data_IF_189201432855
#
_entry.id   IF_189201432855
#
_cell.length_a   1.000
_cell.length_b   1.000
_cell.length_c   1.000
_cell.angle_alpha   90.00
_cell.angle_beta   90.00
_cell.angle_gamma   90.00
#
_symmetry.space_group_name_H-M   'P 1'
#
loop_
_entity.id
_entity.type
_entity.pdbx_description
1 polymer ?
#
# COMPACT_ATOMS: atom_id res chain seq x y z
N UNK A 1 16.76 12.27 24.66
CA UNK A 1 16.53 11.58 23.03
C UNK A 1 14.95 10.59 23.30
N UNK A 2 13.98 11.25 22.82
CA UNK A 2 12.96 10.51 22.89
C UNK A 2 12.54 9.24 22.45
N UNK A 3 12.05 8.16 22.75
CA UNK A 3 12.65 7.38 22.29
C UNK A 3 10.92 6.96 22.22
N UNK A 4 10.79 7.00 20.78
CA UNK A 4 9.76 6.79 19.77
C UNK A 4 8.97 5.19 19.69
N UNK A 5 8.33 5.26 20.97
CA UNK A 5 7.25 3.82 21.67
C UNK A 5 6.21 4.10 20.27
N UNK A 6 6.27 2.54 19.73
CA UNK A 6 5.59 2.02 18.28
C UNK A 6 4.00 2.28 19.30
N UNK A 7 3.02 3.05 18.59
CA UNK A 7 1.51 3.51 18.94
C UNK A 7 1.11 2.07 18.65
N UNK A 8 0.23 1.72 19.36
CA UNK A 8 -0.56 0.37 20.32
C UNK A 8 -0.99 -0.32 18.02
N UNK A 9 -1.43 0.81 17.16
CA UNK A 9 -1.24 -0.05 16.11
C UNK A 9 -0.24 -0.80 15.43
N UNK A 10 0.93 0.05 15.15
CA UNK A 10 1.84 -0.87 14.82
C UNK A 10 2.26 -2.00 15.75
N UNK A 11 1.94 -1.69 17.38
CA UNK A 11 2.43 -2.92 17.96
C UNK A 11 1.61 -4.05 17.65
N UNK A 12 0.13 -3.99 16.69
CA UNK A 12 -0.48 -5.08 16.75
C UNK A 12 -0.15 -5.58 15.51
N UNK A 13 0.01 -4.78 14.46
CA UNK A 13 0.22 -5.24 12.76
C UNK A 13 1.72 -5.82 12.95
N UNK A 14 3.28 -5.29 13.80
CA UNK A 14 4.17 -6.69 14.04
C UNK A 14 3.99 -7.62 14.60
N UNK A 15 3.22 -8.00 15.68
CA UNK A 15 2.75 -8.98 16.66
C UNK A 15 1.82 -9.98 15.60
N UNK A 16 0.81 -9.56 14.71
CA UNK A 16 0.49 -9.54 13.59
C UNK A 16 1.14 -10.39 12.81
N UNK A 17 2.19 -9.97 12.09
CA UNK A 17 3.39 -10.36 11.42
C UNK A 17 3.83 -11.35 11.98
N UNK A 18 4.48 -11.20 12.68
CA UNK A 18 5.28 -12.02 13.46
C UNK A 18 4.71 -13.61 13.32
N UNK A 19 3.39 -13.61 13.84
CA UNK A 19 2.41 -14.73 14.34
C UNK A 19 1.92 -15.51 13.19
N UNK A 20 1.74 -14.70 11.92
CA UNK A 20 1.16 -15.11 10.70
C UNK A 20 2.43 -15.67 9.96
N UNK A 21 3.76 -15.61 10.12
CA UNK A 21 4.83 -16.22 10.01
C UNK A 21 5.57 -17.25 10.74
N UNK A 22 5.15 -16.84 12.00
CA UNK A 22 5.42 -18.63 13.01
C UNK A 22 4.73 -19.41 12.90
N UNK A 23 3.37 -19.27 12.76
CA UNK A 23 2.45 -20.50 12.54
C UNK A 23 1.42 -20.78 11.87
N UNK A 24 1.50 -19.68 10.41
CA UNK A 24 0.38 -19.36 9.59
C UNK A 24 -1.04 -18.64 9.81
N UNK A 25 -1.48 -17.70 9.11
CA UNK A 25 -2.61 -16.86 8.95
C UNK A 25 -3.87 -17.31 9.77
N UNK A 26 -4.52 -18.92 9.30
CA UNK A 26 -5.65 -19.78 9.42
C UNK A 26 -5.05 -19.82 11.43
N UNK A 27 -4.36 -20.21 11.52
CA UNK A 27 -3.82 -20.65 13.33
C UNK A 27 -3.35 -19.63 14.12
N UNK A 28 -3.14 -18.24 13.60
CA UNK A 28 -3.60 -17.11 14.27
C UNK A 28 -4.81 -16.51 14.78
N UNK A 29 -4.59 -16.55 15.88
CA UNK A 29 -6.03 -15.38 16.65
C UNK A 29 -6.18 -14.38 17.03
N UNK A 30 -6.64 -13.24 17.23
CA UNK A 30 -6.74 -12.15 17.95
C UNK A 30 -6.47 -12.12 19.19
N UNK A 31 -6.87 -13.04 20.16
CA UNK A 31 -6.48 -12.93 21.12
C UNK A 31 -4.93 -13.17 21.53
N UNK A 32 -3.90 -13.91 20.68
CA UNK A 32 -2.63 -14.42 20.68
C UNK A 32 -1.88 -12.85 19.74
N UNK A 33 -2.45 -12.45 19.21
CA UNK A 33 -2.21 -11.40 18.25
C UNK A 33 -1.35 -10.19 19.83
N UNK A 34 -2.99 -9.78 20.05
CA UNK A 34 -2.96 -9.05 21.14
C UNK A 34 -1.87 -9.17 22.09
N UNK A 35 -2.35 -10.49 23.09
CA UNK A 35 -1.24 -11.02 23.67
C UNK A 35 -0.01 -10.71 23.47
N UNK A 36 0.83 -10.75 22.28
CA UNK A 36 1.75 -10.35 21.73
C UNK A 36 2.54 -9.50 21.86
N UNK A 37 0.88 -8.19 21.68
CA UNK A 37 1.43 -6.85 21.66
C UNK A 37 1.96 -6.19 22.92
N UNK A 38 1.26 -7.07 24.10
CA UNK A 38 0.90 -6.77 25.37
C UNK A 38 -0.39 -5.71 25.61
N UNK A 39 -1.18 -5.86 24.51
CA UNK A 39 -2.53 -5.26 24.62
C UNK A 39 -3.61 -6.27 24.88
N UNK A 40 -4.83 -6.12 24.76
CA UNK A 40 -5.94 -6.26 24.89
C UNK A 40 -7.15 -6.89 23.54
N UNK A 41 -7.96 -7.58 23.05
CA UNK A 41 -8.68 -8.21 22.11
C UNK A 41 -9.64 -6.51 22.27
N UNK A 42 -10.08 -6.17 23.52
CA UNK A 42 -10.85 -4.80 23.28
C UNK A 42 -10.01 -3.62 22.55
N UNK A 43 -8.56 -3.58 22.14
CA UNK A 43 -7.66 -2.81 22.06
C UNK A 43 -7.30 -3.01 20.40
N UNK A 44 -7.59 -4.29 20.26
CA UNK A 44 -7.25 -4.73 18.72
C UNK A 44 -8.93 -4.27 18.15
N UNK A 45 -9.78 -4.50 18.26
CA UNK A 45 -11.19 -4.30 17.74
C UNK A 45 -11.46 -3.19 17.95
N UNK A 46 -10.30 -2.06 18.53
CA UNK A 46 -10.57 -0.77 18.45
C UNK A 46 -9.98 0.07 17.18
N UNK A 47 -9.00 -0.75 16.72
CA UNK A 47 -7.61 -0.90 15.71
C UNK A 47 -8.00 -1.24 14.16
N UNK A 48 -8.89 -2.30 14.44
CA UNK A 48 -8.94 -3.91 13.03
C UNK A 48 -10.93 -4.32 13.16
N UNK A 49 -11.02 -4.09 12.24
CA UNK A 49 -12.59 -5.01 11.92
C UNK A 49 -12.11 -6.19 12.70
N UNK A 50 -11.15 -6.84 11.82
CA UNK A 50 -10.99 -8.34 12.09
C UNK A 50 -9.25 -8.66 11.67
N UNK A 51 -9.01 -9.95 11.97
CA UNK A 51 -7.56 -10.08 12.16
C UNK A 51 -6.54 -9.54 10.64
N UNK A 52 -7.24 -10.06 9.64
CA UNK A 52 -6.81 -9.55 8.00
C UNK A 52 -6.15 -8.11 7.86
N UNK A 53 -7.03 -7.27 8.92
CA UNK A 53 -6.77 -5.91 8.66
C UNK A 53 -5.81 -5.31 9.32
N UNK A 54 -5.02 -6.09 10.11
CA UNK A 54 -3.58 -5.43 10.49
C UNK A 54 -2.52 -5.49 9.74
N UNK A 55 -2.74 -7.08 8.77
CA UNK A 55 -1.39 -6.33 6.99
C UNK A 55 -2.31 -5.59 6.57
N UNK A 56 -2.82 -4.70 6.76
CA UNK A 56 -3.68 -3.72 5.91
C UNK A 56 -3.56 -2.37 6.31
N UNK A 57 -2.90 -1.70 7.40
CA UNK A 57 -3.06 -0.84 8.08
C UNK A 57 -1.58 -0.19 6.95
N UNK A 58 -2.16 1.61 7.61
CA UNK A 58 -1.67 2.27 6.54
C UNK A 58 -2.14 2.93 5.51
N UNK A 59 -3.53 2.01 4.70
CA UNK A 59 -4.01 2.59 3.43
C UNK A 59 -4.69 3.57 3.82
N UNK A 60 -4.72 4.55 5.05
CA UNK A 60 -5.43 6.00 5.15
C UNK A 60 -4.38 6.58 4.67
N UNK A 61 -3.21 6.62 5.14
CA UNK A 61 -2.06 7.27 4.90
C UNK A 61 -1.49 7.46 3.19
N UNK A 62 -1.85 6.31 3.10
CA UNK A 62 -1.10 5.90 1.33
C UNK A 62 -2.39 6.64 0.51
N UNK A 63 -3.45 6.61 0.67
CA UNK A 63 -4.93 7.51 -0.05
C UNK A 63 -4.12 8.99 0.66
N UNK A 64 -4.04 9.59 1.58
CA UNK A 64 -3.93 10.56 2.03
C UNK A 64 -2.69 11.55 1.48
N UNK A 65 -2.15 10.25 0.65
CA UNK A 65 -0.57 10.78 0.20
C UNK A 65 -0.61 11.01 -1.09
N UNK A 66 -1.68 10.03 -1.65
CA UNK A 66 -2.18 9.89 -3.17
C UNK A 66 -2.75 10.84 -3.80
N UNK A 67 -4.09 11.37 -3.14
CA UNK A 67 -5.03 12.58 -3.64
C UNK A 67 -4.36 13.89 -3.07
N UNK A 68 -3.34 13.55 -2.18
CA UNK A 68 -3.02 15.24 -2.07
C UNK A 68 -1.84 15.47 -3.15
N UNK A 69 -1.07 14.83 -3.58
CA UNK A 69 -0.41 15.01 -4.78
C UNK A 69 -0.79 14.65 -5.65
N UNK A 70 -1.61 14.25 -6.04
CA UNK A 70 -2.79 14.79 -7.24
C UNK A 70 -3.23 15.93 -7.35
N UNK A 71 -3.71 16.49 -5.96
CA UNK A 71 -4.06 17.68 -5.86
C UNK A 71 -3.24 19.03 -6.10
N UNK A 72 -2.68 18.91 -5.94
CA UNK A 72 -1.28 19.56 -6.12
C UNK A 72 -0.26 19.77 -7.38
N UNK A 73 -0.61 18.59 -8.45
CA UNK A 73 -0.27 18.52 -9.61
C UNK A 73 -0.18 20.16 -10.06
N UNK A 74 0.94 19.69 -11.24
CA UNK A 74 0.64 21.19 -12.13
C UNK A 74 -0.80 21.14 -12.80
N UNK A 75 -1.32 22.27 -13.20
CA UNK A 75 -2.58 22.63 -14.15
C UNK A 75 -1.99 22.22 -15.50
N UNK A 76 -3.32 21.58 -16.33
CA UNK A 76 -2.54 20.69 -17.36
C UNK A 76 -1.62 19.70 -17.67
N UNK A 77 -1.22 18.98 -16.97
CA UNK A 77 -0.43 17.68 -16.56
C UNK A 77 -1.11 16.77 -17.23
N UNK A 78 -1.10 15.90 -17.76
CA UNK A 78 -1.34 14.60 -18.80
C UNK A 78 -2.21 14.14 -17.26
N UNK A 79 -3.29 12.91 -17.06
CA UNK A 79 -3.54 12.22 -16.15
C UNK A 79 -2.53 11.09 -15.74
N UNK A 80 -2.05 10.56 -16.40
CA UNK A 80 -1.07 9.80 -16.33
C UNK A 80 0.22 9.96 -15.50
N UNK A 81 0.52 11.16 -16.30
CA UNK A 81 1.55 11.85 -15.81
C UNK A 81 1.55 12.39 -14.09
N UNK A 82 0.18 12.77 -13.80
CA UNK A 82 0.14 12.92 -12.68
C UNK A 82 -0.08 11.69 -11.25
N UNK A 83 -0.78 10.52 -12.08
CA UNK A 83 -0.77 9.41 -10.86
C UNK A 83 0.78 9.14 -10.98
N UNK A 84 1.42 8.68 -12.32
CA UNK A 84 2.97 8.80 -12.48
C UNK A 84 3.60 9.23 -10.81
N UNK A 85 3.65 10.42 -10.95
CA UNK A 85 4.24 11.25 -9.58
C UNK A 85 3.54 11.08 -8.98
N UNK A 86 2.34 11.14 -8.29
CA UNK A 86 1.54 10.52 -7.47
C UNK A 86 2.30 9.38 -6.53
N UNK A 87 2.17 8.22 -7.33
CA UNK A 87 2.70 7.06 -6.82
C UNK A 87 4.55 7.10 -6.66
N UNK A 88 5.01 8.26 -7.51
CA UNK A 88 6.27 8.18 -6.89
C UNK A 88 6.04 8.48 -5.86
N UNK A 89 5.63 9.64 -5.48
CA UNK A 89 6.00 10.41 -4.32
C UNK A 89 5.79 9.41 -2.86
N UNK A 90 5.50 8.18 -3.45
CA UNK A 90 5.25 7.39 -2.30
C UNK A 90 6.67 6.58 -1.55
N UNK A 91 7.75 6.69 -2.47
CA UNK A 91 9.10 6.16 -2.13
C UNK A 91 9.20 6.21 -1.30
N UNK A 92 9.63 7.33 -0.16
CA UNK A 92 9.86 7.69 1.03
C UNK A 92 8.94 6.93 2.27
N UNK A 93 7.75 6.28 1.84
CA UNK A 93 6.42 5.63 2.72
C UNK A 93 7.36 3.74 2.87
N UNK A 94 7.94 3.71 2.08
CA UNK A 94 8.63 2.59 1.83
C UNK A 94 9.97 2.33 2.11
N UNK A 95 10.74 3.41 2.31
CA UNK A 95 12.23 3.12 2.76
C UNK A 95 12.53 2.96 3.61
N UNK A 96 13.70 1.61 3.61
CA UNK A 96 14.28 1.26 4.79
C UNK A 96 12.73 -0.10 5.14
N UNK A 97 12.14 -0.59 4.43
CA UNK A 97 10.87 -1.38 4.76
C UNK A 97 10.21 -2.49 3.89
N UNK A 98 12.06 -2.68 3.01
CA UNK A 98 11.46 -3.95 1.44
C UNK A 98 11.41 -5.27 2.72
N UNK A 99 12.45 -5.59 3.67
CA UNK A 99 11.79 -6.37 3.83
C UNK A 99 10.86 -7.48 4.73
N UNK A 100 10.14 -5.84 5.42
CA UNK A 100 8.86 -5.96 6.18
C UNK A 100 7.47 -6.43 4.96
N UNK A 101 7.86 -5.58 3.98
CA UNK A 101 6.66 -5.66 2.67
C UNK A 101 7.07 -7.09 2.16
N UNK A 102 8.29 -7.56 1.83
CA UNK A 102 8.48 -8.92 1.16
C UNK A 102 8.13 -10.06 2.36
N UNK A 103 8.22 -10.16 3.42
CA UNK A 103 7.45 -10.86 4.70
C UNK A 103 5.78 -10.70 5.12
N UNK A 104 5.44 -9.56 4.75
CA UNK A 104 4.07 -8.92 4.41
C UNK A 104 3.56 -10.13 3.30
N UNK A 105 3.85 -9.40 1.64
CA UNK A 105 3.70 -9.92 0.76
C UNK A 105 3.91 -11.96 0.60
N UNK A 106 4.61 -12.74 1.18
CA UNK A 106 4.53 -13.97 1.29
C UNK A 106 3.49 -14.39 2.35
N UNK A 107 2.47 -13.72 3.59
CA UNK A 107 2.02 -13.72 3.96
C UNK A 107 0.86 -13.84 2.82
N UNK A 108 0.21 -12.97 2.48
CA UNK A 108 -0.63 -12.77 1.18
C UNK A 108 -0.80 -13.58 0.13
N UNK A 109 0.04 -13.60 -0.57
CA UNK A 109 0.68 -14.71 -1.58
C UNK A 109 -0.08 -16.08 -0.97
N UNK A 110 0.75 -16.37 0.19
CA UNK A 110 0.15 -17.84 0.90
C UNK A 110 -1.33 -17.93 1.21
N UNK A 111 -2.31 -17.11 1.27
CA UNK A 111 -3.40 -16.95 1.76
C UNK A 111 -4.51 -16.44 0.27
N UNK A 112 -5.61 -16.94 -0.02
CA UNK A 112 -6.35 -16.71 -0.49
C UNK A 112 -7.47 -15.24 0.32
N UNK A 113 -7.72 -15.48 0.98
CA UNK A 113 -8.61 -14.63 1.99
C UNK A 113 -8.00 -13.28 2.07
N UNK A 114 -6.43 -13.44 2.19
CA UNK A 114 -5.69 -12.19 1.92
C UNK A 114 -5.14 -11.36 0.73
N UNK A 115 -5.30 -12.29 -0.02
CA UNK A 115 -5.13 -12.24 -1.65
C UNK A 115 -6.32 -10.91 -1.84
N UNK A 116 -7.73 -11.48 -1.96
CA UNK A 116 -8.84 -11.11 -2.12
C UNK A 116 -9.02 -9.76 -1.59
N UNK A 117 -8.47 -9.75 -0.22
CA UNK A 117 -8.70 -8.51 0.55
C UNK A 117 -7.90 -7.57 0.18
N UNK A 118 -6.57 -7.81 -0.28
CA UNK A 118 -5.61 -6.97 -0.90
C UNK A 118 -6.26 -6.22 -2.14
N UNK A 119 -6.61 -7.33 -3.20
CA UNK A 119 -7.45 -6.68 -4.49
C UNK A 119 -8.15 -5.99 -4.01
N UNK A 120 -9.37 -5.76 -3.16
CA UNK A 120 -10.37 -4.61 -2.54
C UNK A 120 -9.74 -3.37 -2.19
N UNK A 121 -8.72 -4.00 -1.61
CA UNK A 121 -7.59 -2.43 -0.84
C UNK A 121 -7.39 -1.55 -2.21
N UNK A 122 -6.72 -2.58 -2.83
CA UNK A 122 -6.08 -1.92 -4.72
C UNK A 122 -7.27 -1.28 -4.83
N UNK A 123 -8.40 -1.77 -5.29
CA UNK A 123 -9.51 -1.50 -6.14
C UNK A 123 -10.02 0.18 -5.18
N UNK A 124 -10.07 0.20 -3.97
CA UNK A 124 -10.14 1.29 -3.15
C UNK A 124 -9.49 2.42 -3.49
N UNK A 125 -8.22 2.58 -3.67
CA UNK A 125 -7.55 3.04 -3.49
C UNK A 125 -7.25 3.64 -5.61
N UNK A 126 -7.61 2.70 -6.71
CA UNK A 126 -7.93 3.13 -7.53
C UNK A 126 -8.67 4.16 -7.50
N UNK A 127 -10.27 3.73 -6.65
CA UNK A 127 -11.15 4.79 -6.94
C UNK A 127 -11.31 5.97 -6.27
N UNK A 128 -9.90 6.58 -5.95
CA UNK A 128 -9.81 7.27 -4.37
C UNK A 128 -9.01 8.69 -5.43
N UNK A 129 -8.35 7.36 -6.19
CA UNK A 129 -7.73 8.28 -7.16
C UNK A 129 -7.80 8.73 -8.49
N UNK A 130 -8.81 8.27 -8.57
CA UNK A 130 -9.69 8.88 -9.75
C UNK A 130 -10.83 9.60 -9.55
N UNK A 131 -11.00 10.01 -8.38
CA UNK A 131 -11.86 11.20 -7.43
C UNK A 131 -11.43 12.35 -7.37
N UNK A 132 -9.85 11.90 -6.97
CA UNK A 132 -9.21 13.45 -6.94
C UNK A 132 -8.19 13.97 -8.33
N UNK A 133 -8.71 12.74 -9.33
CA UNK A 133 -8.08 13.43 -10.92
C UNK A 133 -9.86 13.90 -11.17
N UNK A 134 -11.01 13.48 -10.88
CA UNK A 134 -12.39 14.18 -11.38
C UNK A 134 -12.01 15.53 -10.48
N UNK A 135 -12.00 15.61 -9.15
CA UNK A 135 -11.86 16.92 -9.12
C UNK A 135 -11.32 18.19 -9.26
N UNK A 136 -10.14 17.55 -10.02
CA UNK A 136 -9.04 18.76 -10.98
C UNK A 136 -9.36 18.86 -12.36
N UNK A 137 -10.83 18.32 -12.54
CA UNK A 137 -11.56 18.51 -13.70
C UNK A 137 -10.87 18.17 -15.05
N UNK A 138 -10.57 16.74 -14.53
CA UNK A 138 -10.24 15.72 -15.34
C UNK A 138 -11.44 14.63 -15.57
N UNK A 139 -12.28 14.39 -16.89
CA UNK A 139 -13.49 13.32 -17.87
C UNK A 139 -13.23 12.22 -16.88
N UNK A 140 -14.09 12.01 -16.24
CA UNK A 140 -14.49 10.71 -16.32
C UNK A 140 -14.04 9.35 -16.60
N UNK A 141 -13.91 8.95 -17.58
CA UNK A 141 -13.26 8.10 -18.64
C UNK A 141 -11.85 8.31 -18.52
N UNK A 142 -11.17 9.41 -18.46
CA UNK A 142 -9.54 9.77 -18.35
C UNK A 142 -9.40 9.04 -17.11
N UNK A 143 -9.76 9.91 -16.12
CA UNK A 143 -9.50 10.24 -14.17
C UNK A 143 -9.38 8.32 -14.09
N UNK A 144 -11.04 7.40 -14.38
CA UNK A 144 -10.56 6.11 -14.19
C UNK A 144 -9.71 5.20 -15.19
N UNK A 145 -9.65 5.71 -16.13
CA UNK A 145 -8.42 5.41 -17.25
C UNK A 145 -7.05 5.17 -16.27
N UNK A 146 -6.77 6.29 -16.18
CA UNK A 146 -5.61 7.01 -15.61
C UNK A 146 -5.23 6.11 -13.88
N UNK A 147 -6.25 6.19 -12.97
CA UNK A 147 -6.31 5.09 -12.02
C UNK A 147 -5.74 3.68 -11.91
N UNK A 148 -7.06 3.36 -12.98
CA UNK A 148 -6.33 2.02 -13.15
C UNK A 148 -4.94 1.39 -13.46
N UNK A 149 -4.90 2.49 -14.67
CA UNK A 149 -3.33 1.97 -15.50
C UNK A 149 -2.29 2.17 -14.42
N UNK A 150 -2.34 3.26 -13.52
CA UNK A 150 -1.59 3.75 -12.28
C UNK A 150 -1.58 2.87 -11.47
N UNK A 151 -2.39 2.28 -11.33
CA UNK A 151 -2.67 0.70 -10.13
C UNK A 151 -1.59 -0.67 -10.75
N UNK A 152 -2.00 -0.50 -11.60
CA UNK A 152 -1.01 -1.75 -12.95
C UNK A 152 0.16 -1.21 -12.65
N UNK A 153 0.51 -0.09 -13.36
CA UNK A 153 2.37 0.26 -12.89
C UNK A 153 2.41 -0.08 -11.31
N UNK A 154 1.65 0.18 -10.32
CA UNK A 154 2.33 0.44 -9.06
C UNK A 154 1.99 -1.41 -8.84
N UNK A 155 1.48 -1.82 -9.20
CA UNK A 155 1.70 -3.88 -8.63
C UNK A 155 2.59 -3.82 -9.04
N UNK A 156 3.10 -3.96 -10.53
CA UNK A 156 4.18 -4.44 -11.32
C UNK A 156 5.57 -3.79 -10.96
N UNK A 157 5.50 -2.30 -10.52
CA UNK A 157 6.85 -1.96 -9.58
C UNK A 157 6.96 -2.68 -8.22
N UNK A 158 5.92 -2.79 -7.47
CA UNK A 158 6.01 -2.93 -6.24
C UNK A 158 6.28 -4.53 -6.09
N UNK A 159 6.25 -5.33 -6.83
CA UNK A 159 6.67 -6.78 -7.38
C UNK A 159 8.19 -6.71 -7.52
N UNK A 160 8.89 -6.08 -8.48
CA UNK A 160 9.78 -5.44 -8.78
C UNK A 160 10.44 -5.43 -7.43
N UNK A 161 10.09 -4.27 -7.22
CA UNK A 161 11.02 -3.36 -5.70
C UNK A 161 11.36 -4.66 -4.63
N UNK A 162 10.16 -5.52 -4.01
CA UNK A 162 10.42 -6.45 -3.05
C UNK A 162 11.43 -7.29 -3.64
N UNK A 163 11.75 -7.77 -4.91
CA UNK A 163 12.59 -8.93 -5.10
C UNK A 163 13.94 -8.60 -6.02
N UNK A 164 13.77 -6.81 -5.94
CA UNK A 164 15.36 -6.18 -6.25
C UNK A 164 16.02 -6.71 -5.24
N UNK A 165 17.62 -6.58 -5.87
CA UNK A 165 18.87 -7.02 -5.59
C UNK A 165 19.31 -5.70 -5.18
N UNK A 166 19.25 -4.75 -5.71
CA UNK A 166 19.33 -3.26 -5.46
C UNK A 166 19.20 -2.52 -4.65
N UNK A 167 19.77 -1.02 -4.26
CA UNK A 167 19.39 -0.20 -3.31
C UNK A 167 17.98 0.67 -3.73
N UNK A 168 17.64 0.37 -5.04
CA UNK A 168 16.91 1.07 -5.54
C UNK A 168 15.42 1.50 -4.93
N UNK A 169 15.17 2.41 -4.24
CA UNK A 169 13.74 2.92 -4.07
C UNK A 169 12.74 2.41 -4.69
N UNK A 170 11.50 2.39 -3.97
CA UNK A 170 10.36 2.25 -4.87
C UNK A 170 9.91 3.16 -5.52
N UNK A 171 10.20 3.92 -5.46
CA UNK A 171 9.87 5.18 -6.17
C UNK A 171 10.88 5.41 -7.84
N UNK A 172 11.92 5.02 -7.82
CA UNK A 172 12.60 5.08 -8.18
C UNK A 172 11.91 4.01 -9.25
N UNK A 173 11.91 2.54 -8.86
CA UNK A 173 11.13 1.64 -9.83
C UNK A 173 9.78 1.44 -10.77
N UNK A 174 8.97 2.70 -9.89
CA UNK A 174 8.00 3.11 -10.00
C UNK A 174 7.99 3.85 -11.38
N UNK A 175 8.96 4.82 -11.42
CA UNK A 175 9.31 5.97 -12.23
C UNK A 175 9.83 4.80 -13.35
N UNK A 176 10.97 3.87 -13.48
CA UNK A 176 11.28 2.90 -14.71
C UNK A 176 10.14 2.25 -15.21
N UNK A 177 8.98 1.09 -14.18
CA UNK A 177 7.56 0.98 -14.82
C UNK A 177 6.79 1.64 -15.53
N UNK A 178 6.59 3.20 -15.08
CA UNK A 178 5.75 4.02 -15.86
C UNK A 178 6.41 4.38 -17.30
N UNK A 179 8.00 4.42 -17.16
CA UNK A 179 8.62 5.10 -18.51
C UNK A 179 8.67 3.47 -19.60
N UNK A 180 8.33 1.94 -18.93
CA UNK A 180 8.54 0.87 -19.66
C UNK A 180 7.02 0.68 -20.11
N UNK A 181 6.07 0.91 -19.50
CA UNK A 181 4.28 1.40 -20.17
C UNK A 181 4.29 2.46 -21.33
N UNK A 182 5.19 3.39 -20.89
CA UNK A 182 4.95 4.23 -22.10
C UNK A 182 5.59 3.70 -22.99
N UNK A 183 6.48 3.27 -23.28
CA UNK A 183 7.55 2.14 -24.58
C UNK A 183 6.72 1.21 -25.12
N UNK A 184 5.84 0.68 -24.08
CA UNK A 184 4.65 -0.05 -24.88
C UNK A 184 3.68 0.47 -25.65
N UNK A 185 3.42 1.58 -25.54
CA UNK A 185 2.01 2.93 -26.12
C UNK A 185 2.82 3.49 -27.28
N UNK A 186 3.90 3.28 -27.38
CA UNK A 186 4.22 4.70 -28.17
C UNK A 186 4.75 4.23 -29.39
#
# INVERSE_FOLDING_TARGET
MSRWEPNASDRLQEAALQLYLERGFDQTTVAEIAERAGLTERTYFRYFADKREALFGGQTLLTELLTAAIADAPAGAPPLDVVGAALTALGPVFDGRRDHALRRQSIIDANPALQERELIKLATLSDEMAEALRARGIDDAAARLAAETGMAVFKVAFVRWVHDSTDAGLGEIVTSTMNDLKALTA
#
